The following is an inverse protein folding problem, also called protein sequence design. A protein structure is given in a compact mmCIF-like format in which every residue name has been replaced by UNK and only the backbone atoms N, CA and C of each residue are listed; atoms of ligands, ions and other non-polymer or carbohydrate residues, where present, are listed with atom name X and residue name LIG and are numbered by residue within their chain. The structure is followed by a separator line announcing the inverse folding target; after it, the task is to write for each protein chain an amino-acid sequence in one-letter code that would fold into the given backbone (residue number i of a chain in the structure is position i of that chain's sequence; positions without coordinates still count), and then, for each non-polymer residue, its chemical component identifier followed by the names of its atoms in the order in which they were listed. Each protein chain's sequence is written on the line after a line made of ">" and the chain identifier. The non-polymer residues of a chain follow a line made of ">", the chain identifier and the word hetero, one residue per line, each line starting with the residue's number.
data_IF_961266998691
#
_entry.id   IF_961266998691
#
_cell.length_a   1.000
_cell.length_b   1.000
_cell.length_c   1.000
_cell.angle_alpha   90.00
_cell.angle_beta   90.00
_cell.angle_gamma   90.00
#
_symmetry.space_group_name_H-M   'P 1'
#
loop_
_entity.id
_entity.type
_entity.pdbx_description
1 polymer ?
#
# COMPACT_ATOMS: atom_id res chain seq x y z
N UNK A 1 22.30 12.97 -10.26
CA UNK A 1 21.78 11.68 -10.67
C UNK A 1 20.90 10.83 -9.76
N UNK A 2 19.55 10.98 -10.27
CA UNK A 2 18.64 10.31 -9.32
C UNK A 2 18.54 8.64 -9.61
N UNK A 3 19.28 7.55 -8.91
CA UNK A 3 19.33 6.72 -9.11
C UNK A 3 17.68 5.94 -8.66
N UNK A 4 17.14 6.11 -10.02
CA UNK A 4 16.03 4.90 -9.60
C UNK A 4 16.23 3.93 -9.83
N UNK A 5 16.01 3.09 -8.18
CA UNK A 5 16.45 2.01 -8.04
C UNK A 5 15.25 1.32 -8.12
N UNK A 6 15.38 0.44 -9.29
CA UNK A 6 14.31 -0.54 -10.03
C UNK A 6 13.57 -1.31 -8.70
N UNK A 7 12.13 -0.76 -8.82
CA UNK A 7 11.34 -1.30 -7.73
C UNK A 7 10.72 -2.40 -8.46
N UNK A 8 10.76 -3.71 -7.53
CA UNK A 8 9.70 -4.69 -8.22
C UNK A 8 8.62 -4.92 -7.29
N UNK A 9 7.84 -5.58 -7.78
CA UNK A 9 6.13 -5.84 -7.50
C UNK A 9 6.60 -7.09 -7.13
N UNK A 10 6.08 -7.45 -5.84
CA UNK A 10 6.13 -8.81 -4.97
C UNK A 10 4.88 -8.88 -4.86
N UNK A 11 3.92 -10.49 -4.58
CA UNK A 11 3.07 -10.94 -3.76
C UNK A 11 3.09 -11.48 -2.73
N UNK A 12 2.95 -11.16 -1.92
CA UNK A 12 3.25 -11.66 -0.47
C UNK A 12 1.89 -11.69 0.32
N UNK A 13 1.35 -12.45 1.18
CA UNK A 13 0.43 -12.46 2.34
C UNK A 13 0.99 -11.80 3.53
N UNK A 14 0.33 -10.65 3.95
CA UNK A 14 0.49 -10.07 5.00
C UNK A 14 -0.57 -10.08 5.71
N UNK A 15 -0.25 -9.94 7.17
CA UNK A 15 -1.04 -9.60 8.21
C UNK A 15 -1.29 -8.23 8.38
N UNK A 16 -2.57 -7.47 8.68
CA UNK A 16 -2.58 -6.24 9.12
C UNK A 16 -4.16 -6.29 10.05
N UNK A 17 -4.18 -5.32 10.48
CA UNK A 17 -5.46 -4.69 11.59
C UNK A 17 -6.55 -4.74 10.59
N UNK A 18 -7.67 -5.30 11.25
CA UNK A 18 -8.92 -5.27 10.57
C UNK A 18 -9.47 -3.41 10.37
N UNK A 19 -8.62 -3.15 11.65
CA UNK A 19 -8.58 -1.41 11.43
C UNK A 19 -8.36 -0.88 10.97
N UNK A 20 -7.12 -1.52 10.40
CA UNK A 20 -6.27 -0.72 9.08
C UNK A 20 -6.75 -1.04 7.96
N UNK A 21 -7.34 -1.82 7.71
CA UNK A 21 -8.01 -2.16 5.93
C UNK A 21 -9.53 -1.21 5.82
N UNK A 22 -10.31 -1.29 7.10
CA UNK A 22 -11.23 -0.61 7.26
C UNK A 22 -10.89 1.14 6.47
N UNK A 23 -9.38 1.42 7.20
CA UNK A 23 -9.12 2.86 6.71
C UNK A 23 -9.13 3.23 5.64
N UNK A 24 -8.12 1.96 5.37
CA UNK A 24 -7.99 2.15 3.52
C UNK A 24 -9.13 2.12 2.60
N UNK A 25 -9.98 1.30 2.88
CA UNK A 25 -10.98 1.31 2.00
C UNK A 25 -11.90 2.63 1.83
N UNK A 26 -12.01 3.09 3.43
CA UNK A 26 -12.77 4.34 3.84
C UNK A 26 -12.47 5.11 2.93
N UNK A 27 -10.72 5.71 3.24
CA UNK A 27 -10.23 6.85 2.52
C UNK A 27 -10.02 6.35 0.65
N UNK A 28 -9.79 5.50 0.29
CA UNK A 28 -10.39 5.10 -0.98
C UNK A 28 -11.40 5.48 -1.52
N UNK A 29 -12.26 4.82 -1.13
CA UNK A 29 -13.80 5.44 -1.41
C UNK A 29 -14.55 6.90 -1.17
N UNK A 30 -13.76 7.61 -0.14
CA UNK A 30 -13.29 9.12 -0.36
C UNK A 30 -12.67 9.61 -1.65
N UNK A 31 -11.68 9.16 -1.84
CA UNK A 31 -10.85 9.51 -3.13
C UNK A 31 -11.41 9.10 -4.30
N UNK A 32 -11.98 8.11 -4.36
CA UNK A 32 -12.40 7.92 -6.09
C UNK A 32 -13.93 8.53 -5.95
N UNK A 33 -14.81 9.43 -5.34
CA UNK A 33 -16.17 10.01 -5.41
C UNK A 33 -16.67 8.85 -5.94
N UNK A 34 -18.15 9.21 -6.02
CA UNK A 34 -19.35 8.92 -7.09
C UNK A 34 -19.09 8.60 -7.90
N UNK A 35 -19.35 7.45 -8.95
CA UNK A 35 -19.43 7.54 -10.39
C UNK A 35 -20.78 8.04 -10.59
N UNK A 36 -20.84 8.35 -12.04
CA UNK A 36 -22.60 8.96 -12.34
C UNK A 36 -23.33 8.10 -12.35
N UNK A 37 -23.54 6.74 -12.03
CA UNK A 37 -24.10 5.76 -11.82
C UNK A 37 -24.42 5.22 -10.35
N UNK A 38 -23.95 5.94 -9.32
CA UNK A 38 -23.84 5.61 -7.83
C UNK A 38 -23.16 4.21 -7.88
N UNK A 39 -22.36 3.66 -8.31
CA UNK A 39 -21.06 2.54 -8.27
C UNK A 39 -19.85 2.76 -7.99
N UNK A 40 -19.51 2.25 -6.69
CA UNK A 40 -17.97 2.57 -6.70
C UNK A 40 -17.42 1.28 -7.32
N UNK A 41 -16.52 1.53 -8.04
CA UNK A 41 -15.48 0.83 -9.10
C UNK A 41 -14.14 1.27 -8.34
N UNK A 42 -14.15 0.14 -6.93
CA UNK A 42 -12.98 0.15 -6.14
C UNK A 42 -12.50 -0.52 -6.19
N UNK A 43 -10.88 -0.58 -6.64
CA UNK A 43 -10.16 -1.61 -6.33
C UNK A 43 -9.39 -1.00 -5.12
N UNK A 44 -9.88 -2.05 -3.97
CA UNK A 44 -9.23 -2.15 -2.69
C UNK A 44 -7.69 -2.79 -2.65
N UNK A 45 -7.42 -3.77 -3.64
CA UNK A 45 -6.42 -4.28 -3.25
C UNK A 45 -5.40 -3.62 -4.00
N UNK A 46 -5.57 -2.93 -5.18
CA UNK A 46 -4.47 -2.17 -5.70
C UNK A 46 -4.35 -0.77 -5.21
N UNK A 47 -5.48 -0.42 -4.37
CA UNK A 47 -5.15 0.90 -3.36
C UNK A 47 -4.30 0.36 -2.18
N UNK A 48 -4.46 -0.95 -1.22
CA UNK A 48 -3.83 -1.40 -0.31
C UNK A 48 -2.02 -1.50 -0.68
N UNK A 49 -1.81 -2.31 -1.80
CA UNK A 49 -0.90 -2.47 -2.45
C UNK A 49 0.00 -1.03 -2.77
N UNK A 50 -0.48 0.00 -3.14
CA UNK A 50 0.23 1.29 -3.10
C UNK A 50 0.55 2.27 -2.27
N UNK A 51 -0.65 1.84 -1.13
CA UNK A 51 -0.45 2.35 0.25
C UNK A 51 0.94 1.60 0.87
N UNK A 52 1.08 0.41 1.23
CA UNK A 52 2.02 -0.37 1.67
C UNK A 52 3.25 -0.07 1.01
N UNK A 53 2.91 -0.18 -0.55
CA UNK A 53 4.54 0.37 -0.98
C UNK A 53 4.84 1.78 -0.81
N UNK A 54 4.58 2.41 -0.82
CA UNK A 54 4.60 4.05 -0.22
C UNK A 54 5.28 4.17 1.40
N UNK A 55 4.45 3.48 2.28
CA UNK A 55 4.76 3.26 3.57
C UNK A 55 6.03 2.37 4.10
N UNK A 56 6.25 1.35 3.23
CA UNK A 56 8.08 0.68 3.09
C UNK A 56 9.14 1.99 2.29
N UNK A 57 8.48 2.43 1.23
CA UNK A 57 9.46 3.88 1.28
C UNK A 57 9.92 4.65 2.35
N UNK A 58 8.39 5.55 2.83
CA UNK A 58 8.78 6.29 3.81
C UNK A 58 9.12 5.68 5.22
N UNK A 59 9.40 4.81 5.71
CA UNK A 59 9.83 4.18 6.58
C UNK A 59 11.95 3.42 6.85
N UNK A 60 11.97 3.79 5.07
CA UNK A 60 13.35 3.05 4.83
C UNK A 60 13.53 1.38 4.99
N UNK A 61 12.33 0.74 4.83
CA UNK A 61 12.55 -0.72 4.67
C UNK A 61 14.03 -1.42 4.12
N UNK A 62 14.45 -0.64 2.97
CA UNK A 62 15.72 -0.79 2.67
C UNK A 62 16.97 -1.16 3.64
N UNK A 63 17.19 -0.02 4.58
CA UNK A 63 17.85 -0.37 6.02
C UNK A 63 17.21 -1.02 7.05
N UNK A 64 15.97 -1.37 6.89
CA UNK A 64 15.44 -2.51 8.05
C UNK A 64 16.16 -3.45 7.22
N UNK A 65 15.90 -3.96 6.11
CA UNK A 65 16.14 -5.07 5.62
C UNK A 65 17.30 -5.65 5.45
N UNK A 66 18.18 -4.94 5.51
CA UNK A 66 19.54 -5.18 6.16
C UNK A 66 20.43 -5.06 7.00
N UNK A 67 19.53 -5.52 8.20
CA UNK A 67 19.64 -6.01 9.61
C UNK A 67 19.32 -7.18 10.07
N UNK A 68 20.44 -8.11 10.06
CA UNK A 68 20.13 -9.57 10.38
C UNK A 68 19.69 -10.09 11.57
N UNK A 69 19.22 -8.75 12.74
CA UNK A 69 18.23 -8.70 13.73
C UNK A 69 16.76 -9.00 13.76
N UNK A 70 16.19 -8.79 12.24
CA UNK A 70 14.91 -8.59 12.23
C UNK A 70 14.30 -9.37 11.67
N UNK A 71 14.97 -10.48 11.25
CA UNK A 71 14.35 -12.14 11.17
C UNK A 71 14.65 -13.11 11.97
#
# INVERSE_FOLDING_TARGET
>A
MSENSPLVRVHVNIELSAAALQAVVANTKKKAGTDDKGHYRLDTADALSELISRFLQEKDFDAFSKDENNY
#
